data_IF_205504754746
#
_entry.id   IF_205504754746
#
_cell.length_a   1.000
_cell.length_b   1.000
_cell.length_c   1.000
_cell.angle_alpha   90.00
_cell.angle_beta   90.00
_cell.angle_gamma   90.00
#
_symmetry.space_group_name_H-M   'P 1'
#
loop_
_entity.id
_entity.type
_entity.pdbx_description
1 polymer ?
#
# COMPACT_ATOMS: atom_id res chain seq x y z
N UNK A 1 18.59 3.64 -7.52
CA UNK A 1 17.75 4.41 -7.79
C UNK A 1 16.17 4.40 -8.87
N UNK A 2 16.52 3.57 -9.84
CA UNK A 2 15.51 3.31 -10.76
C UNK A 2 14.92 2.57 -9.85
N UNK A 3 14.21 1.57 -9.18
CA UNK A 3 13.52 1.15 -8.66
C UNK A 3 12.22 1.82 -7.75
N UNK A 4 13.00 3.46 -6.98
CA UNK A 4 12.13 4.19 -6.36
C UNK A 4 11.28 4.87 -7.55
N UNK A 5 11.67 5.66 -7.74
CA UNK A 5 11.02 6.04 -9.49
C UNK A 5 10.04 5.48 -10.09
N UNK A 6 10.06 3.92 -10.13
CA UNK A 6 9.11 3.08 -10.59
C UNK A 6 8.21 2.95 -9.80
N UNK A 7 8.37 2.61 -8.51
CA UNK A 7 7.43 2.53 -7.79
C UNK A 7 6.79 3.70 -7.41
N UNK A 8 7.27 5.05 -7.02
CA UNK A 8 6.46 6.03 -7.00
C UNK A 8 5.25 6.25 -8.55
N UNK A 9 5.70 6.00 -9.94
CA UNK A 9 5.06 5.89 -10.95
C UNK A 9 3.81 5.46 -10.84
N UNK A 10 4.30 3.79 -10.57
CA UNK A 10 3.39 3.22 -10.26
C UNK A 10 1.94 2.91 -9.08
N UNK A 11 2.84 3.69 -8.19
CA UNK A 11 1.68 4.57 -6.90
C UNK A 11 0.98 5.35 -7.53
N UNK A 12 1.58 6.47 -8.39
CA UNK A 12 0.63 7.79 -8.64
C UNK A 12 -0.43 7.79 -9.81
N UNK A 13 -0.09 6.12 -10.59
CA UNK A 13 -0.83 5.81 -12.16
C UNK A 13 -1.92 5.32 -11.42
N UNK A 14 -1.85 4.40 -10.16
CA UNK A 14 -2.95 3.81 -9.54
C UNK A 14 -4.22 4.85 -8.84
N UNK A 15 -3.39 5.53 -8.03
CA UNK A 15 -4.28 7.18 -8.09
C UNK A 15 -4.94 7.94 -8.97
N UNK A 16 -4.44 8.26 -9.58
CA UNK A 16 -4.69 8.66 -11.10
C UNK A 16 -5.63 7.84 -12.30
N UNK A 17 -5.58 6.94 -11.50
CA UNK A 17 -6.50 5.29 -12.92
C UNK A 17 -7.79 5.57 -12.22
N UNK A 18 -7.34 5.54 -10.51
CA UNK A 18 -9.54 5.05 -10.13
C UNK A 18 -9.75 6.52 -10.18
N UNK A 19 -9.06 7.24 -10.14
CA UNK A 19 -9.84 8.84 -9.53
C UNK A 19 -9.59 8.89 -8.12
N UNK A 20 -8.27 8.91 -7.34
CA UNK A 20 -8.65 9.51 -6.08
C UNK A 20 -7.70 10.57 -5.53
N UNK A 21 -7.24 11.28 -6.28
CA UNK A 21 -7.02 12.48 -6.12
C UNK A 21 -7.68 13.61 -5.24
N UNK A 22 -7.31 14.58 -4.70
CA UNK A 22 -7.93 15.07 -4.11
C UNK A 22 -7.21 16.78 -4.00
N UNK A 23 -7.69 17.78 -3.38
CA UNK A 23 -7.09 18.94 -3.84
C UNK A 23 -5.55 18.81 -2.46
N UNK A 24 -5.39 18.13 -1.93
CA UNK A 24 -4.12 17.68 -0.70
C UNK A 24 -3.36 16.86 -1.51
N UNK A 25 -2.36 16.52 -1.37
CA UNK A 25 -1.33 15.63 -1.42
C UNK A 25 -1.67 13.79 -0.35
N UNK A 26 -2.97 14.40 0.24
CA UNK A 26 -3.05 13.37 1.40
C UNK A 26 -4.23 12.79 0.22
N UNK A 27 -4.28 11.22 0.31
CA UNK A 27 -5.73 10.59 -0.64
C UNK A 27 -5.97 9.34 0.86
N UNK A 28 -7.21 9.41 0.84
CA UNK A 28 -7.89 8.66 1.47
C UNK A 28 -9.32 8.43 0.88
N UNK A 29 -9.38 6.77 1.37
CA UNK A 29 -10.59 6.31 0.61
C UNK A 29 -10.63 4.70 1.25
N UNK A 30 -11.58 4.26 1.30
CA UNK A 30 -12.16 2.53 1.19
C UNK A 30 -11.43 1.96 0.35
N UNK A 31 -10.91 0.35 0.95
CA UNK A 31 -10.44 -0.43 0.13
C UNK A 31 -10.59 -1.96 0.54
N UNK A 32 -10.71 -2.75 -0.23
CA UNK A 32 -10.30 -4.40 -0.03
C UNK A 32 -8.80 -4.54 0.15
N UNK A 33 -8.92 -4.86 1.01
CA UNK A 33 -7.24 -5.52 0.96
C UNK A 33 -7.13 -6.57 1.41
N UNK A 34 -6.07 -7.39 1.05
CA UNK A 34 -5.40 -8.82 0.85
C UNK A 34 -4.15 -8.90 1.52
N UNK A 35 -3.55 -9.59 2.81
CA UNK A 35 -2.48 -9.67 2.80
C UNK A 35 -1.74 -10.71 3.25
N UNK A 36 -0.49 -10.86 2.44
CA UNK A 36 0.14 -12.62 2.72
C UNK A 36 1.31 -11.95 3.62
N UNK A 37 1.39 -12.99 4.95
CA UNK A 37 2.80 -12.76 5.52
C UNK A 37 2.90 -14.25 5.01
N UNK A 38 4.38 -14.34 5.23
CA UNK A 38 5.37 -15.98 5.67
C UNK A 38 4.02 -16.97 6.18
N UNK A 39 3.17 -16.61 7.28
CA UNK A 39 2.60 -17.06 8.12
C UNK A 39 1.42 -16.95 8.32
N UNK A 40 0.78 -16.07 8.04
CA UNK A 40 -0.34 -15.33 7.92
C UNK A 40 -1.21 -14.74 6.59
N UNK A 41 -2.85 -14.78 6.53
CA UNK A 41 -3.15 -14.59 5.74
C UNK A 41 -4.25 -13.93 6.23
N UNK A 42 -4.55 -12.45 5.42
CA UNK A 42 -6.07 -11.58 5.17
C UNK A 42 -6.81 -11.52 4.53
N UNK A 43 -8.05 -12.29 3.99
CA UNK A 43 -8.57 -11.92 2.51
C UNK A 43 -9.50 -11.11 2.60
N UNK A 44 -9.60 -10.18 1.51
CA UNK A 44 -10.69 -9.52 1.39
C UNK A 44 -11.59 -8.45 2.53
N UNK A 45 -10.48 -8.46 3.05
CA UNK A 45 -11.03 -6.95 4.53
C UNK A 45 -11.12 -5.90 3.88
N UNK A 46 -12.48 -5.27 4.13
CA UNK A 46 -12.85 -3.36 3.51
C UNK A 46 -11.72 -2.63 5.15
N UNK A 47 -10.54 -1.92 4.47
CA UNK A 47 -10.07 -1.35 5.27
C UNK A 47 -10.11 0.54 4.96
N UNK A 48 -9.93 1.12 5.39
CA UNK A 48 -9.00 2.68 5.10
C UNK A 48 -7.91 2.57 4.71
N UNK A 49 -7.93 3.23 3.77
CA UNK A 49 -6.28 3.42 2.91
C UNK A 49 -6.50 4.95 3.02
N UNK A 50 -4.52 5.60 3.72
CA UNK A 50 -4.15 6.76 3.20
C UNK A 50 -2.97 6.51 2.67
N UNK A 51 -2.90 7.73 1.39
CA UNK A 51 -1.78 7.84 0.52
C UNK A 51 -1.45 9.22 0.83
N UNK A 52 0.05 9.56 1.02
CA UNK A 52 0.72 10.19 1.22
C UNK A 52 1.78 10.67 0.50
N UNK A 53 2.27 12.31 -0.51
CA UNK A 53 3.00 12.44 -1.19
C UNK A 53 4.02 13.68 -0.92
N UNK A 54 3.91 14.02 0.52
CA UNK A 54 4.28 14.70 1.00
C UNK A 54 5.58 15.13 1.64
N UNK A 55 5.82 14.29 2.30
CA UNK A 55 7.12 13.97 2.80
C UNK A 55 8.52 14.66 2.44
N UNK A 56 9.00 15.41 2.52
CA UNK A 56 10.58 15.61 2.00
C UNK A 56 11.45 14.30 1.95
N UNK A 57 11.70 14.46 0.30
CA UNK A 57 12.35 13.15 0.02
C UNK A 57 11.49 11.73 -0.18
N UNK A 58 10.13 12.11 -0.03
CA UNK A 58 9.10 10.76 -0.03
C UNK A 58 8.79 10.65 -1.53
N UNK A 59 9.07 9.38 -2.26
CA UNK A 59 8.27 8.49 -2.93
C UNK A 59 7.15 8.53 -3.08
N UNK A 60 6.14 8.82 -2.13
CA UNK A 60 5.26 8.15 -1.76
C UNK A 60 4.79 7.06 -0.47
N UNK A 61 3.98 7.09 0.51
CA UNK A 61 3.70 6.30 1.56
C UNK A 61 2.44 5.80 1.84
N UNK A 62 2.03 4.63 1.67
CA UNK A 62 0.49 4.14 1.95
C UNK A 62 0.30 3.46 3.73
N UNK A 63 -0.53 3.59 3.81
CA UNK A 63 -1.03 3.44 5.11
C UNK A 63 -2.19 2.86 5.52
N UNK A 64 -2.58 1.35 5.80
CA UNK A 64 -3.42 0.61 6.19
C UNK A 64 -4.12 1.18 7.59
N UNK A 65 -5.53 1.63 7.31
CA UNK A 65 -5.99 2.59 8.87
C UNK A 65 -7.08 1.20 9.19
N UNK A 66 -6.39 -0.07 10.11
CA UNK A 66 -7.27 -0.69 10.46
C UNK A 66 -6.96 -1.19 11.95
N UNK A 67 -7.77 -0.96 12.95
CA UNK A 67 -7.24 -0.80 14.44
C UNK A 67 -7.31 -2.83 15.05
N UNK A 68 -7.78 -3.51 14.25
CA UNK A 68 -8.01 -4.85 14.47
C UNK A 68 -6.99 -5.72 13.73
N UNK A 69 -5.67 -5.15 12.96
CA UNK A 69 -4.36 -5.59 12.34
C UNK A 69 -3.40 -5.67 13.24
N UNK A 70 -3.34 -6.98 14.19
CA UNK A 70 -2.16 -7.34 14.78
C UNK A 70 -0.66 -6.91 13.87
N UNK A 71 -0.22 -5.73 14.08
CA UNK A 71 0.90 -5.21 13.66
C UNK A 71 2.14 -6.47 13.72
N UNK A 72 2.06 -6.96 14.70
CA UNK A 72 3.18 -7.98 14.55
C UNK A 72 3.41 -8.75 14.11
N UNK A 73 1.85 -9.36 12.73
CA UNK A 73 1.74 -10.35 11.80
C UNK A 73 1.94 -9.87 10.74
N UNK A 74 1.57 -8.73 10.90
CA UNK A 74 0.78 -7.68 9.45
C UNK A 74 1.32 -6.54 9.55
N UNK A 75 2.21 -5.85 8.20
CA UNK A 75 2.86 -4.56 7.93
C UNK A 75 1.53 -3.88 7.86
N UNK A 76 1.24 -2.32 8.11
CA UNK A 76 0.64 -1.62 7.92
C UNK A 76 0.67 -0.12 7.39
N UNK A 77 2.29 -0.29 6.86
CA UNK A 77 2.91 1.12 6.50
C UNK A 77 4.15 0.74 5.55
N UNK A 78 3.87 1.21 3.95
CA UNK A 78 4.05 0.79 2.85
C UNK A 78 5.06 2.27 2.10
N UNK A 79 6.57 2.54 2.28
CA UNK A 79 7.06 3.34 1.31
C UNK A 79 7.65 3.05 0.01
N UNK A 80 7.02 3.23 -0.79
CA UNK A 80 7.68 3.37 -2.67
C UNK A 80 8.84 3.49 -2.41
N UNK A 81 9.78 4.23 -1.28
CA UNK A 81 11.21 4.10 -1.63
C UNK A 81 11.34 2.59 -1.07
N UNK A 82 11.35 1.76 -0.60
CA UNK A 82 12.04 0.43 -0.40
C UNK A 82 10.89 -0.94 -0.79
N UNK A 83 9.52 -0.78 -0.55
CA UNK A 83 8.76 -1.90 -1.32
C UNK A 83 8.97 -2.23 -2.85
N UNK A 84 8.46 -2.79 -3.20
CA UNK A 84 8.03 -3.14 -4.85
C UNK A 84 6.48 -2.75 -4.87
N UNK A 85 6.14 -1.69 -5.56
CA UNK A 85 4.74 -1.64 -5.92
C UNK A 85 4.76 -1.98 -7.49
N UNK A 86 3.52 -2.14 -7.70
CA UNK A 86 2.99 -2.45 -9.19
C UNK A 86 1.49 -2.28 -8.82
N UNK A 87 0.91 -1.61 -10.17
CA UNK A 87 -0.47 -1.59 -10.70
C UNK A 87 -0.35 -1.92 -11.45
N UNK A 88 -0.83 -3.20 -10.98
CA UNK A 88 -1.59 -4.44 -11.48
C UNK A 88 -3.05 -4.69 -12.73
N UNK A 89 -3.27 -4.83 -14.17
CA UNK A 89 -4.33 -4.93 -14.40
C UNK A 89 -5.00 -3.62 -14.84
N UNK A 90 -4.64 -2.67 -14.63
CA UNK A 90 -5.14 -1.37 -13.76
C UNK A 90 -6.27 -1.46 -13.01
N UNK A 91 -6.06 -2.16 -12.35
CA UNK A 91 -7.43 -2.65 -11.11
C UNK A 91 -6.95 -2.33 -9.47
N UNK A 92 -5.89 -2.79 -9.57
CA UNK A 92 -5.51 -2.61 -8.23
C UNK A 92 -3.85 -2.77 -7.96
N UNK A 93 -3.26 -2.43 -7.08
CA UNK A 93 -2.12 -2.10 -6.27
C UNK A 93 -1.40 -2.99 -5.52
N UNK A 94 -0.31 -3.95 -6.00
CA UNK A 94 0.66 -4.62 -5.25
C UNK A 94 1.45 -4.34 -4.71
N UNK A 95 1.82 -4.53 -3.55
CA UNK A 95 2.87 -4.21 -2.46
C UNK A 95 3.75 -5.43 -2.33
N UNK A 96 4.76 -5.82 -2.37
CA UNK A 96 5.70 -6.74 -1.85
C UNK A 96 6.86 -6.33 -1.11
N UNK A 97 7.57 -7.19 -0.11
CA UNK A 97 8.78 -6.80 0.10
C UNK A 97 9.70 -7.92 1.20
N UNK A 98 10.16 -7.68 1.77
CA UNK A 98 10.59 -8.93 3.09
C UNK A 98 10.66 -7.94 4.04
N UNK A 99 10.37 -8.48 5.22
CA UNK A 99 10.06 -7.59 6.84
C UNK A 99 11.27 -8.54 7.30
N UNK A 100 12.90 -7.40 7.04
CA UNK A 100 14.20 -8.29 7.52
C UNK A 100 13.67 -8.00 9.49
N UNK A 101 13.28 -6.83 9.73
CA UNK A 101 13.38 -6.67 10.86
C UNK A 101 12.40 -8.26 11.90
N UNK A 102 11.35 -8.73 11.35
CA UNK A 102 10.58 -9.34 11.69
C UNK A 102 9.91 -10.70 11.03
N UNK A 103 10.82 -11.91 11.71
CA UNK A 103 10.72 -13.01 10.62
C UNK A 103 9.17 -13.81 11.18
N UNK A 104 8.43 -13.48 11.62
CA UNK A 104 7.13 -13.68 11.65
C UNK A 104 5.88 -13.04 10.39
N UNK A 105 6.74 -11.69 9.81
CA UNK A 105 6.12 -11.15 8.86
C UNK A 105 6.89 -12.06 8.05
N UNK A 106 8.45 -11.77 7.79
CA UNK A 106 9.06 -12.11 6.40
C UNK A 106 8.59 -11.58 5.24
N UNK A 107 8.52 -12.83 4.25
CA UNK A 107 7.84 -12.17 3.10
C UNK A 107 6.15 -11.87 3.10
N UNK A 108 6.21 -10.94 2.49
CA UNK A 108 4.89 -10.00 2.58
C UNK A 108 4.41 -9.59 1.21
N UNK A 109 3.16 -9.85 1.01
CA UNK A 109 2.22 -9.27 -0.50
C UNK A 109 0.95 -8.54 0.03
N UNK A 110 0.59 -7.75 -0.27
CA UNK A 110 -0.70 -6.70 -0.13
C UNK A 110 -1.04 -6.47 -1.17
N UNK A 111 -2.45 -6.37 -1.68
CA UNK A 111 -3.35 -6.43 -2.74
C UNK A 111 -4.26 -5.28 -2.39
N UNK A 112 -4.34 -4.10 -2.61
CA UNK A 112 -5.09 -2.97 -2.63
C UNK A 112 -5.77 -2.42 -4.07
N UNK A 113 -7.25 -2.97 -3.20
CA UNK A 113 -8.55 -2.85 -4.48
C UNK A 113 -9.18 -1.98 -3.94
N UNK A 114 -9.15 -0.58 -4.65
CA UNK A 114 -9.88 0.98 -3.89
C UNK A 114 -11.06 0.61 -4.47
N UNK A 115 -12.01 1.11 -3.37
CA UNK A 115 -13.19 1.50 -3.42
C UNK A 115 -13.97 2.36 -3.82
N UNK A 116 -14.64 3.54 -3.22
CA UNK A 116 -14.68 4.72 -2.89
C UNK A 116 -14.23 5.55 -2.22
N UNK A 117 -13.67 6.86 -2.41
CA UNK A 117 -12.99 7.57 -1.57
C UNK A 117 -14.21 8.09 -0.13
N UNK A 118 -13.93 8.23 1.01
CA UNK A 118 -14.37 8.73 2.15
C UNK A 118 -14.93 10.21 2.01
#
# INVERSE_FOLDING_TARGET
>A
MKNKIINNQELRDFVKKHDLNNRLSIIHFNSIISITTTKNKVTNKEMEVIITFDDFDSYGKVFLMDNDLDTCLFPTVFEAKWQTMKHTDQEFLLISDIHKQNDKIGNYKVKVIPLKRV
#
